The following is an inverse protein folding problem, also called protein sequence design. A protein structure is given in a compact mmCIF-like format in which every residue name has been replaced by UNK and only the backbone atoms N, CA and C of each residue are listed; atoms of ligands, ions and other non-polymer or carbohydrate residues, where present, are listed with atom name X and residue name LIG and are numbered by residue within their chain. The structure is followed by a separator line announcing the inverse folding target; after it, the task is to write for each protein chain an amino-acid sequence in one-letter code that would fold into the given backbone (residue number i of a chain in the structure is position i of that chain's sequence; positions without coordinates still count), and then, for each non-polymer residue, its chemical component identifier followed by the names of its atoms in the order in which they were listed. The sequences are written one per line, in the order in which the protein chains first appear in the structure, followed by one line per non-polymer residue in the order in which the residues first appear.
data_IF_899432926169
#
_entry.id   IF_899432926169
#
_cell.length_a   1.000
_cell.length_b   1.000
_cell.length_c   1.000
_cell.angle_alpha   90.00
_cell.angle_beta   90.00
_cell.angle_gamma   90.00
#
_symmetry.space_group_name_H-M   'P 1'
#
loop_
_entity.id
_entity.type
_entity.pdbx_description
1 polymer ?
#
# COMPACT_ATOMS: atom_id res chain seq x y z
N UNK A 1 7.80 31.40 -13.81
CA UNK A 1 6.74 30.67 -12.21
C UNK A 1 6.97 31.49 -11.40
N UNK A 2 6.26 32.25 -11.11
CA UNK A 2 6.18 33.30 -10.03
C UNK A 2 5.67 32.59 -8.77
N UNK A 3 6.59 32.50 -7.41
CA UNK A 3 6.72 32.12 -6.43
C UNK A 3 4.72 32.46 -5.49
N UNK A 4 4.22 30.91 -5.69
CA UNK A 4 3.16 31.29 -4.71
C UNK A 4 3.63 30.46 -3.18
N UNK A 5 4.04 31.49 -2.37
CA UNK A 5 4.50 31.07 -1.20
C UNK A 5 3.00 30.35 -0.59
N UNK A 6 3.11 29.67 0.19
CA UNK A 6 2.49 29.15 1.38
C UNK A 6 3.50 28.10 2.17
N UNK A 7 3.82 28.69 3.25
CA UNK A 7 4.87 27.89 4.38
C UNK A 7 4.07 26.92 4.94
N UNK A 8 3.76 25.97 4.47
CA UNK A 8 2.95 24.75 4.84
C UNK A 8 3.93 24.04 6.27
N UNK A 9 3.60 24.15 7.67
CA UNK A 9 4.57 23.84 8.96
C UNK A 9 4.33 22.31 9.14
N UNK A 10 5.24 21.57 8.26
CA UNK A 10 5.60 20.46 8.27
C UNK A 10 7.34 20.35 8.59
N UNK A 11 7.09 20.03 10.12
CA UNK A 11 8.95 20.21 10.91
C UNK A 11 9.29 19.33 10.27
N UNK A 12 10.10 19.91 9.21
CA UNK A 12 11.22 18.65 8.25
C UNK A 12 12.70 18.85 9.16
N UNK A 13 12.33 19.22 10.31
CA UNK A 13 13.81 19.53 11.32
C UNK A 13 14.02 18.03 12.05
N UNK A 14 13.31 17.29 12.24
CA UNK A 14 13.71 15.99 12.65
C UNK A 14 14.31 15.01 11.97
N UNK A 15 15.76 15.10 12.28
CA UNK A 15 16.89 14.51 11.58
C UNK A 15 16.62 12.98 11.47
N UNK A 16 17.40 12.71 10.63
CA UNK A 16 16.91 11.36 9.19
C UNK A 16 17.54 10.31 9.83
N UNK A 17 16.52 9.09 10.65
CA UNK A 17 17.10 8.05 10.68
C UNK A 17 17.95 7.49 9.84
N UNK A 18 19.42 7.23 10.25
CA UNK A 18 20.39 6.62 9.69
C UNK A 18 19.63 5.06 9.96
N UNK A 19 19.01 5.05 8.98
CA UNK A 19 19.37 3.20 8.99
C UNK A 19 20.42 2.70 8.33
N UNK A 20 21.49 2.78 9.27
CA UNK A 20 23.04 1.73 8.94
C UNK A 20 22.86 0.00 9.31
N UNK A 21 22.85 -0.67 8.33
CA UNK A 21 22.92 -2.41 8.61
C UNK A 21 23.56 -2.90 9.57
N UNK A 22 22.72 -2.65 10.54
CA UNK A 22 23.59 -2.99 12.15
C UNK A 22 23.51 -4.77 12.40
N UNK A 23 23.92 -5.71 10.83
CA UNK A 23 23.96 -6.91 11.18
C UNK A 23 24.69 -7.68 12.03
N UNK A 24 25.54 -6.84 12.98
CA UNK A 24 26.19 -7.86 13.91
C UNK A 24 26.27 -7.23 14.94
N UNK A 25 24.96 -6.14 15.98
CA UNK A 25 24.73 -5.78 17.10
C UNK A 25 23.74 -6.85 17.53
N UNK A 26 23.81 -7.36 18.32
CA UNK A 26 23.08 -8.49 19.00
C UNK A 26 22.18 -7.56 20.48
N UNK A 27 21.15 -7.86 20.28
CA UNK A 27 19.99 -6.61 21.40
C UNK A 27 19.78 -7.46 21.93
N UNK A 28 19.91 -7.07 23.71
CA UNK A 28 19.32 -8.24 24.64
C UNK A 28 17.61 -7.98 24.74
N UNK A 29 16.85 -9.00 24.34
CA UNK A 29 15.72 -8.99 24.99
C UNK A 29 15.31 -8.10 26.42
N UNK A 30 16.06 -8.23 27.14
CA UNK A 30 15.79 -7.62 28.09
C UNK A 30 15.16 -5.87 27.99
N UNK A 31 15.51 -5.48 26.80
CA UNK A 31 14.97 -3.98 26.18
C UNK A 31 13.37 -4.80 26.05
N UNK A 32 12.75 -5.56 26.14
CA UNK A 32 11.33 -5.39 25.87
C UNK A 32 10.69 -5.52 27.22
N UNK A 33 10.41 -4.59 28.24
CA UNK A 33 10.22 -4.54 29.05
C UNK A 33 8.45 -4.65 28.64
N UNK A 34 7.81 -4.82 30.44
CA UNK A 34 6.07 -5.28 30.23
C UNK A 34 5.82 -3.43 29.74
N UNK A 35 6.76 -2.30 30.29
CA UNK A 35 6.02 -0.87 29.88
C UNK A 35 5.97 -0.69 28.25
N UNK A 36 7.26 -1.05 28.02
CA UNK A 36 7.21 -1.07 26.03
C UNK A 36 6.32 -1.62 25.11
N UNK A 37 6.08 -3.24 25.94
CA UNK A 37 5.42 -4.02 25.48
C UNK A 37 4.07 -3.43 25.45
N UNK A 38 3.34 -2.91 26.20
CA UNK A 38 2.01 -1.84 26.23
C UNK A 38 2.14 -0.57 25.57
N UNK A 39 3.25 -0.09 25.43
CA UNK A 39 2.90 0.96 24.10
C UNK A 39 3.39 1.03 23.28
N UNK A 40 3.60 -0.62 22.57
CA UNK A 40 3.64 -1.03 21.56
C UNK A 40 2.47 -1.63 21.08
N UNK A 41 1.74 -2.27 21.96
CA UNK A 41 0.32 -2.91 21.67
C UNK A 41 -0.71 -1.77 21.40
N UNK A 42 -0.61 -0.41 22.75
CA UNK A 42 -1.52 0.24 22.20
C UNK A 42 -1.53 1.32 20.49
N UNK A 43 0.09 1.71 20.39
CA UNK A 43 0.13 1.74 18.80
C UNK A 43 -0.37 0.94 18.03
N UNK A 44 -0.55 -0.43 18.68
CA UNK A 44 -0.91 -1.28 17.44
C UNK A 44 -2.55 -0.89 17.24
N UNK A 45 -2.65 -0.83 17.79
CA UNK A 45 -4.62 -0.27 18.06
C UNK A 45 -4.90 0.59 17.62
N UNK A 46 -3.92 1.65 17.48
CA UNK A 46 -4.37 3.26 17.66
C UNK A 46 -3.87 3.81 16.10
N UNK A 47 -2.55 2.91 15.39
CA UNK A 47 -1.61 3.85 14.52
C UNK A 47 -2.03 2.83 13.16
N UNK A 48 -1.89 1.34 13.40
CA UNK A 48 -2.32 0.38 12.62
C UNK A 48 -3.88 0.34 12.10
N UNK A 49 -4.25 0.46 10.79
CA UNK A 49 -5.43 0.15 10.33
C UNK A 49 -6.29 -0.74 10.47
N UNK A 50 -7.54 -0.77 10.70
CA UNK A 50 -8.40 -1.90 11.31
C UNK A 50 -7.98 -3.33 10.25
N UNK A 51 -8.05 -2.62 9.05
CA UNK A 51 -7.64 -3.72 7.50
C UNK A 51 -7.06 -4.42 8.10
N UNK A 52 -5.27 -4.15 8.42
CA UNK A 52 -3.89 -5.02 9.15
C UNK A 52 -3.93 -5.14 10.17
N UNK A 53 -5.18 -5.35 10.61
CA UNK A 53 -4.54 -5.66 11.91
C UNK A 53 -5.34 -7.20 11.99
N UNK A 54 -4.70 -8.32 12.64
CA UNK A 54 -5.13 -9.88 12.43
C UNK A 54 -5.44 -9.88 13.79
N UNK A 55 -5.05 -9.70 14.68
CA UNK A 55 -5.10 -10.02 16.60
C UNK A 55 -6.17 -9.32 16.88
N UNK A 56 -6.44 -9.46 18.03
CA UNK A 56 -7.79 -8.89 19.02
C UNK A 56 -6.67 -8.68 19.92
N UNK A 57 -7.47 -7.35 20.61
CA UNK A 57 -6.78 -7.01 21.81
C UNK A 57 -6.39 -8.17 23.08
N UNK A 58 -6.96 -8.88 23.18
CA UNK A 58 -7.29 -10.01 24.18
C UNK A 58 -5.91 -11.25 23.51
N UNK A 59 -5.47 -11.08 22.67
CA UNK A 59 -4.45 -11.91 21.93
C UNK A 59 -3.08 -11.34 22.89
N UNK A 60 -3.07 -10.24 23.54
CA UNK A 60 -2.16 -9.35 24.16
C UNK A 60 -2.10 -9.43 25.82
N UNK A 61 -3.24 -10.28 26.28
CA UNK A 61 -3.43 -10.67 27.70
C UNK A 61 -2.72 -11.77 27.64
N UNK A 62 -1.08 -11.61 28.53
CA UNK A 62 -0.60 -12.53 29.15
C UNK A 62 -0.20 -12.01 30.17
N UNK A 63 0.09 -12.57 31.49
CA UNK A 63 0.54 -12.17 32.97
C UNK A 63 2.40 -12.53 32.57
N UNK A 64 2.68 -13.12 31.69
CA UNK A 64 4.60 -13.38 31.25
C UNK A 64 5.08 -12.10 30.82
N UNK A 65 6.49 -12.34 30.72
CA UNK A 65 7.49 -11.70 30.26
C UNK A 65 7.05 -12.36 28.53
N UNK A 66 7.42 -11.21 27.18
CA UNK A 66 7.07 -12.04 26.15
C UNK A 66 8.10 -12.83 25.82
N UNK A 67 8.96 -13.57 26.16
CA UNK A 67 10.49 -14.16 25.81
C UNK A 67 9.99 -15.39 27.16
N UNK A 68 8.90 -15.33 27.50
CA UNK A 68 8.28 -17.14 28.32
C UNK A 68 7.09 -17.17 27.59
N UNK A 69 6.71 -16.75 26.61
CA UNK A 69 5.66 -17.33 25.81
C UNK A 69 5.85 -18.47 25.31
N UNK A 70 4.83 -19.53 25.19
CA UNK A 70 5.09 -20.55 24.05
C UNK A 70 5.53 -19.82 22.93
N UNK A 71 6.62 -20.68 22.46
CA UNK A 71 8.13 -20.20 20.96
C UNK A 71 6.58 -19.87 20.24
N UNK A 72 5.68 -20.37 19.71
CA UNK A 72 4.91 -19.77 18.26
C UNK A 72 4.10 -18.67 18.92
N UNK A 73 3.45 -18.56 19.84
CA UNK A 73 2.59 -17.47 20.26
C UNK A 73 3.74 -15.90 20.64
N UNK A 74 4.74 -16.57 21.29
CA UNK A 74 5.78 -15.51 21.09
C UNK A 74 6.46 -14.91 20.23
N UNK A 75 6.51 -15.97 18.60
CA UNK A 75 6.87 -15.01 17.34
C UNK A 75 5.62 -14.27 17.07
N UNK A 76 4.12 -14.56 17.02
CA UNK A 76 3.29 -14.02 16.54
C UNK A 76 3.33 -12.69 17.28
N UNK A 77 2.85 -12.59 18.62
CA UNK A 77 3.45 -11.36 19.34
C UNK A 77 4.46 -10.66 18.97
N UNK A 78 5.66 -10.83 18.74
CA UNK A 78 6.93 -10.36 18.43
C UNK A 78 6.98 -9.85 17.23
N UNK A 79 6.21 -10.08 15.99
CA UNK A 79 6.29 -9.95 14.74
C UNK A 79 5.00 -8.71 15.03
N UNK A 80 3.67 -8.93 15.75
CA UNK A 80 2.87 -7.56 15.42
C UNK A 80 3.90 -6.57 16.58
N UNK A 81 4.36 -6.76 17.33
CA UNK A 81 5.45 -6.00 17.97
C UNK A 81 6.45 -4.89 17.31
N UNK A 82 7.05 -5.51 16.25
CA UNK A 82 7.81 -5.03 15.54
C UNK A 82 7.16 -4.56 14.45
N UNK A 83 6.28 -4.94 13.79
CA UNK A 83 5.45 -3.72 13.16
C UNK A 83 5.34 -2.58 13.53
N UNK A 84 4.68 -2.92 15.16
CA UNK A 84 4.07 -1.48 15.70
C UNK A 84 5.06 -0.33 16.13
N UNK A 85 6.59 -1.35 16.48
CA UNK A 85 7.55 -0.67 17.00
C UNK A 85 8.54 0.14 15.48
N UNK A 86 8.02 -0.56 14.38
CA UNK A 86 8.59 0.02 12.83
C UNK A 86 7.43 1.09 12.35
N UNK A 87 5.79 1.73 12.68
CA UNK A 87 5.62 2.43 12.97
C UNK A 87 6.02 3.86 13.78
N UNK A 88 5.67 3.21 15.43
CA UNK A 88 6.48 4.27 16.22
C UNK A 88 7.50 5.16 16.27
N UNK A 89 8.76 4.43 15.83
CA UNK A 89 10.26 4.88 15.69
C UNK A 89 9.52 5.92 14.62
N UNK A 90 9.22 6.22 13.80
CA UNK A 90 9.05 7.63 12.98
C UNK A 90 8.44 8.80 13.76
N UNK A 91 7.65 8.49 15.05
CA UNK A 91 7.59 9.16 15.99
C UNK A 91 8.63 9.54 17.08
N UNK A 92 9.28 8.34 17.18
CA UNK A 92 10.01 8.57 18.34
C UNK A 92 11.45 7.51 18.22
N UNK A 93 12.47 8.30 17.60
CA UNK A 93 13.42 7.78 17.27
C UNK A 93 14.15 6.61 18.66
N UNK A 94 13.71 6.95 19.33
CA UNK A 94 14.46 6.05 20.76
C UNK A 94 14.07 4.60 20.83
N UNK A 95 12.02 4.86 19.62
CA UNK A 95 12.39 3.06 19.42
C UNK A 95 12.89 2.43 18.24
N UNK A 96 14.25 2.70 18.12
CA UNK A 96 15.19 2.37 16.67
C UNK A 96 15.56 1.49 17.22
N UNK A 97 16.09 1.12 18.22
CA UNK A 97 16.81 -0.07 18.86
C UNK A 97 15.73 -1.30 19.20
N UNK A 98 14.59 -0.66 19.42
CA UNK A 98 13.78 -1.90 19.85
C UNK A 98 12.61 -2.76 18.96
N UNK A 99 13.36 -1.40 17.61
CA UNK A 99 12.51 -2.70 16.62
C UNK A 99 13.39 -3.12 15.72
N UNK A 100 14.82 -3.04 16.13
CA UNK A 100 16.02 -3.97 15.30
C UNK A 100 16.15 -4.87 16.07
N UNK A 101 15.85 -4.66 17.56
CA UNK A 101 15.44 -6.17 18.61
C UNK A 101 14.12 -7.27 17.45
N UNK A 102 13.11 -6.39 17.64
CA UNK A 102 12.22 -7.09 17.23
C UNK A 102 12.37 -7.74 15.99
N UNK A 103 12.67 -6.86 15.29
CA UNK A 103 12.95 -7.74 13.35
C UNK A 103 14.46 -8.25 13.75
N UNK A 104 15.20 -8.92 14.15
CA UNK A 104 15.90 -9.66 14.76
C UNK A 104 15.74 -10.96 15.19
N UNK A 105 14.72 -11.10 16.46
CA UNK A 105 14.13 -11.91 17.09
C UNK A 105 13.27 -12.70 16.20
N UNK A 106 12.03 -11.55 15.41
CA UNK A 106 11.41 -12.34 14.37
C UNK A 106 11.85 -13.05 13.41
N UNK A 107 12.94 -12.70 12.66
CA UNK A 107 13.48 -13.49 11.68
C UNK A 107 14.20 -14.89 12.23
N UNK A 108 14.89 -15.04 13.55
CA UNK A 108 15.12 -15.94 13.94
C UNK A 108 14.34 -17.40 13.83
N UNK A 109 13.11 -16.91 14.15
CA UNK A 109 11.68 -17.83 14.30
C UNK A 109 10.89 -18.24 12.92
N UNK A 110 11.09 -17.00 12.01
CA UNK A 110 10.33 -16.90 10.92
C UNK A 110 10.86 -18.80 10.28
N UNK A 111 12.19 -18.95 9.68
CA UNK A 111 12.38 -19.81 8.82
C UNK A 111 11.92 -21.43 9.82
N UNK A 112 11.65 -22.25 10.88
CA UNK A 112 11.42 -22.83 11.76
C UNK A 112 10.05 -22.93 11.47
N UNK A 113 9.03 -21.87 11.74
CA UNK A 113 7.74 -21.81 11.61
C UNK A 113 7.53 -21.55 10.22
N UNK A 114 7.75 -21.37 9.45
CA UNK A 114 7.45 -21.08 8.17
C UNK A 114 7.22 -22.92 7.29
N UNK A 115 8.79 -23.39 8.11
CA UNK A 115 8.82 -24.88 7.33
C UNK A 115 7.61 -25.68 7.94
N UNK A 116 6.95 -25.72 9.03
CA UNK A 116 5.66 -26.26 9.60
C UNK A 116 4.89 -26.69 8.18
N UNK A 117 4.61 -25.54 7.38
CA UNK A 117 3.66 -25.66 6.20
C UNK A 117 1.85 -25.49 7.09
N UNK A 118 1.82 -25.04 7.57
CA UNK A 118 0.34 -25.18 8.52
C UNK A 118 0.11 -23.88 8.45
N UNK A 119 -1.29 -23.38 8.91
CA UNK A 119 -2.10 -22.32 8.92
C UNK A 119 -1.47 -20.99 9.59
N UNK A 120 -0.59 -21.53 10.53
CA UNK A 120 0.08 -20.29 11.71
C UNK A 120 1.58 -20.03 10.67
N UNK A 121 1.82 -20.65 10.33
CA UNK A 121 2.63 -20.59 9.05
C UNK A 121 2.35 -19.58 8.03
N UNK A 122 1.31 -19.20 7.51
CA UNK A 122 0.78 -18.19 6.54
C UNK A 122 0.39 -17.44 7.76
N UNK A 123 -0.05 -16.91 8.74
CA UNK A 123 0.20 -15.90 9.74
C UNK A 123 1.01 -15.69 9.72
N UNK A 124 2.32 -15.98 10.39
CA UNK A 124 3.82 -15.67 10.32
C UNK A 124 4.26 -14.63 8.82
N UNK A 125 4.35 -15.63 7.43
CA UNK A 125 4.17 -14.83 6.38
C UNK A 125 3.49 -13.59 5.92
N UNK A 126 2.31 -13.77 6.15
CA UNK A 126 1.53 -12.36 6.38
C UNK A 126 1.92 -11.16 7.10
N UNK A 127 2.14 -11.40 8.12
CA UNK A 127 2.83 -10.56 9.09
C UNK A 127 4.15 -9.76 8.55
N UNK A 128 4.61 -11.22 8.32
CA UNK A 128 6.17 -10.53 7.43
C UNK A 128 5.96 -9.67 6.35
N UNK A 129 5.13 -9.97 5.31
CA UNK A 129 4.81 -8.94 4.66
C UNK A 129 4.36 -7.49 4.99
N UNK A 130 3.41 -7.49 5.96
CA UNK A 130 3.26 -6.03 6.46
C UNK A 130 4.45 -5.06 7.21
N UNK A 131 5.64 -6.12 8.03
CA UNK A 131 6.75 -5.91 8.54
C UNK A 131 7.57 -4.94 7.70
N UNK A 132 7.65 -5.77 5.93
CA UNK A 132 8.34 -5.11 4.82
C UNK A 132 7.89 -4.17 4.40
N UNK A 133 6.44 -4.20 4.44
CA UNK A 133 5.87 -3.32 4.14
C UNK A 133 6.32 -1.12 4.82
N UNK A 134 5.90 -1.62 5.82
CA UNK A 134 6.61 -0.59 7.03
C UNK A 134 8.16 -0.16 6.92
N UNK A 135 8.83 -1.22 7.20
CA UNK A 135 10.19 -1.35 7.25
C UNK A 135 11.13 -2.04 6.17
N UNK A 136 11.37 -1.32 4.98
CA UNK A 136 11.68 -1.84 3.62
C UNK A 136 13.52 -2.27 4.46
N UNK A 137 13.74 -3.52 5.34
CA UNK A 137 15.22 -3.38 5.66
C UNK A 137 15.91 -4.56 4.95
N UNK A 138 15.91 -4.46 3.49
CA UNK A 138 15.89 -5.15 2.65
C UNK A 138 15.95 -6.90 2.32
N UNK A 139 14.44 -7.21 3.04
CA UNK A 139 14.07 -8.46 3.09
C UNK A 139 13.26 -8.34 1.48
N UNK A 140 13.05 -9.62 0.70
CA UNK A 140 12.02 -8.90 -0.52
C UNK A 140 10.59 -9.67 -0.26
N UNK A 141 9.62 -8.43 -0.28
CA UNK A 141 8.26 -8.58 -0.05
C UNK A 141 7.77 -9.36 -1.22
N UNK A 142 8.15 -9.15 -2.69
CA UNK A 142 7.82 -10.17 -3.42
C UNK A 142 8.28 -11.58 -3.26
N UNK A 143 9.44 -11.60 -3.05
CA UNK A 143 9.46 -13.29 -2.98
C UNK A 143 8.61 -13.44 -1.19
N UNK A 144 8.23 -12.89 -0.40
CA UNK A 144 7.81 -13.56 0.92
C UNK A 144 5.74 -14.07 0.71
N UNK A 145 5.54 -12.20 -0.25
CA UNK A 145 4.20 -12.06 -0.93
C UNK A 145 3.68 -13.51 -1.90
N UNK A 146 4.76 -13.92 -2.69
CA UNK A 146 4.68 -14.95 -3.68
C UNK A 146 5.01 -15.88 -3.14
N UNK A 147 5.24 -16.48 -1.83
CA UNK A 147 5.06 -17.68 -0.73
C UNK A 147 3.67 -17.72 -0.70
N UNK A 148 3.18 -16.53 -0.09
CA UNK A 148 2.02 -16.37 0.54
C UNK A 148 0.59 -16.93 -0.20
N UNK A 149 0.77 -16.49 -1.97
CA UNK A 149 0.07 -16.35 -2.54
C UNK A 149 0.37 -17.97 -3.58
N UNK A 150 1.49 -18.75 -3.46
CA UNK A 150 1.33 -20.17 -3.26
C UNK A 150 1.11 -21.00 -2.61
N UNK A 151 1.27 -20.61 -1.21
CA UNK A 151 0.64 -21.48 -0.28
C UNK A 151 -0.71 -21.42 -0.30
N UNK A 152 -1.78 -19.98 -0.45
CA UNK A 152 -2.98 -20.31 -0.65
C UNK A 152 -3.60 -21.17 -2.08
N UNK A 153 -2.88 -20.92 -3.19
CA UNK A 153 -2.91 -21.49 -4.17
C UNK A 153 -2.72 -23.04 -4.19
N UNK A 154 -1.83 -23.48 -3.27
CA UNK A 154 -0.84 -24.63 -3.90
C UNK A 154 -1.88 -25.83 -2.68
N UNK A 155 -2.22 -25.87 -1.37
CA UNK A 155 -3.02 -26.73 -0.35
C UNK A 155 -3.94 -26.57 -0.19
N UNK A 156 -4.99 -25.48 -0.80
CA UNK A 156 -6.31 -25.48 -0.38
C UNK A 156 -6.38 -24.81 1.06
N UNK A 157 -7.23 -23.74 1.45
CA UNK A 157 -7.34 -22.73 2.64
C UNK A 157 -7.47 -24.54 3.81
N UNK A 158 -6.84 -24.23 4.65
CA UNK A 158 -7.32 -25.64 5.54
C UNK A 158 -8.78 -25.56 5.88
N UNK A 159 -9.62 -27.15 6.08
CA UNK A 159 -10.88 -26.95 5.88
C UNK A 159 -11.04 -26.85 7.79
N UNK A 160 -10.41 -26.89 9.01
CA UNK A 160 -10.98 -26.87 9.82
C UNK A 160 -9.07 -26.21 10.32
N UNK A 161 -9.09 -24.96 10.63
CA UNK A 161 -8.84 -24.16 11.61
C UNK A 161 -8.98 -24.33 13.27
N UNK A 162 -8.47 -24.37 13.96
CA UNK A 162 -9.07 -23.94 15.57
C UNK A 162 -9.00 -22.60 15.77
N UNK A 163 -8.96 -21.81 15.01
CA UNK A 163 -9.00 -20.55 15.12
C UNK A 163 -9.84 -19.75 13.68
N UNK A 164 -10.77 -20.17 12.77
CA UNK A 164 -11.28 -19.89 11.69
C UNK A 164 -11.45 -18.04 11.66
N UNK A 165 -11.89 -17.35 12.87
CA UNK A 165 -11.98 -16.13 12.64
C UNK A 165 -10.45 -15.21 12.45
N UNK A 166 -9.15 -15.47 13.16
CA UNK A 166 -7.87 -15.37 13.11
C UNK A 166 -7.52 -15.48 11.44
N UNK A 167 -7.62 -16.94 10.82
CA UNK A 167 -7.38 -17.55 9.71
C UNK A 167 -8.23 -16.48 8.39
N UNK A 168 -9.58 -16.29 9.36
CA UNK A 168 -9.80 -15.57 7.70
C UNK A 168 -9.53 -13.78 7.86
N UNK A 169 -9.09 -13.14 8.89
CA UNK A 169 -8.33 -11.71 8.60
C UNK A 169 -6.80 -12.09 8.38
N UNK A 170 -6.39 -13.10 8.43
CA UNK A 170 -5.09 -13.27 7.66
C UNK A 170 -5.49 -13.12 6.18
N UNK A 171 -6.16 -14.12 5.78
CA UNK A 171 -6.72 -13.74 4.29
C UNK A 171 -7.19 -12.27 3.88
N UNK A 172 -7.73 -11.94 4.74
CA UNK A 172 -8.50 -10.36 3.86
C UNK A 172 -7.18 -9.43 4.38
N UNK A 173 -6.26 -9.43 5.12
CA UNK A 173 -5.20 -8.97 5.14
C UNK A 173 -3.75 -9.11 4.13
N UNK A 174 -3.59 -10.45 3.85
CA UNK A 174 -2.93 -10.88 2.80
C UNK A 174 -3.50 -10.40 1.19
N UNK A 175 -4.98 -10.55 0.92
CA UNK A 175 -5.68 -9.95 -0.29
C UNK A 175 -5.54 -8.45 -0.01
N UNK A 176 -6.10 -7.53 0.62
CA UNK A 176 -5.38 -6.15 0.39
C UNK A 176 -4.05 -5.93 0.41
N UNK A 177 -2.86 -6.67 1.72
CA UNK A 177 -1.49 -6.11 0.86
C UNK A 177 -1.35 -6.78 -0.99
N UNK A 178 -1.41 -8.17 -1.47
CA UNK A 178 -1.56 -8.24 -2.49
C UNK A 178 -2.21 -6.96 -3.97
N UNK A 179 -2.94 -6.97 -3.86
CA UNK A 179 -4.13 -5.86 -3.92
C UNK A 179 -2.86 -4.36 -4.51
N UNK A 180 -2.63 -3.84 -3.16
CA UNK A 180 -1.75 -2.74 -3.01
C UNK A 180 -0.73 -2.87 -3.56
N UNK A 181 0.39 -3.91 -3.56
CA UNK A 181 1.41 -3.96 -3.69
C UNK A 181 1.44 -4.34 -5.36
N UNK A 182 0.30 -4.89 -5.96
CA UNK A 182 0.10 -5.39 -7.17
C UNK A 182 -0.24 -4.02 -7.86
N UNK A 183 -1.45 -3.61 -7.53
CA UNK A 183 -1.75 -2.27 -8.30
C UNK A 183 -0.52 -1.09 -8.29
N UNK A 184 0.25 -0.90 -7.50
CA UNK A 184 1.23 -0.10 -7.20
C UNK A 184 2.25 -0.43 -8.42
N UNK A 185 2.47 -1.02 -8.55
CA UNK A 185 3.60 -1.80 -9.99
C UNK A 185 2.45 -1.93 -11.44
N UNK A 186 1.18 -1.58 -11.05
CA UNK A 186 1.02 -2.01 -12.55
C UNK A 186 0.75 -3.63 -13.06
N UNK A 187 0.48 -3.88 -12.20
CA UNK A 187 0.11 -6.17 -12.60
C UNK A 187 -1.47 -6.09 -12.06
N UNK A 188 -1.60 -6.96 -12.54
CA UNK A 188 -2.73 -7.79 -11.59
C UNK A 188 -2.70 -8.59 -10.83
N UNK A 189 -3.47 -8.53 -9.31
CA UNK A 189 -3.58 -9.36 -8.32
C UNK A 189 -4.03 -10.44 -8.66
N UNK A 190 -2.45 -11.46 -8.03
CA UNK A 190 -2.56 -12.88 -8.01
C UNK A 190 -3.71 -13.41 -6.86
N UNK A 191 -4.25 -12.95 -6.47
CA UNK A 191 -5.18 -13.11 -5.70
C UNK A 191 -6.25 -12.59 -6.07
N UNK A 192 -7.13 -13.34 -7.08
CA UNK A 192 -8.34 -12.90 -7.66
C UNK A 192 -9.35 -12.66 -6.24
N UNK A 193 -10.32 -11.77 -5.94
CA UNK A 193 -11.47 -12.69 -4.47
C UNK A 193 -12.41 -13.81 -4.89
N UNK A 194 -12.30 -13.97 -6.12
CA UNK A 194 -12.55 -15.42 -6.66
C UNK A 194 -12.16 -16.73 -6.24
N UNK A 195 -11.00 -16.69 -5.82
CA UNK A 195 -10.55 -17.94 -4.94
C UNK A 195 -10.34 -18.14 -4.02
N UNK A 196 -10.77 -17.19 -3.01
CA UNK A 196 -11.62 -17.06 -1.77
C UNK A 196 -13.04 -17.45 -1.70
N UNK A 197 -13.81 -16.78 -2.44
CA UNK A 197 -15.18 -17.32 -2.52
C UNK A 197 -15.94 -18.42 -2.93
N UNK A 198 -15.30 -19.25 -3.52
CA UNK A 198 -15.10 -20.40 -3.68
C UNK A 198 -14.99 -21.51 -2.28
N UNK A 199 -14.53 -21.03 -1.37
CA UNK A 199 -14.44 -21.32 -0.08
C UNK A 199 -15.66 -21.16 0.83
N UNK A 200 -16.14 -20.41 0.70
CA UNK A 200 -17.56 -19.81 1.43
C UNK A 200 -18.91 -19.91 0.64
N UNK A 201 -19.59 -21.04 1.24
CA UNK A 201 -21.11 -21.70 0.93
C UNK A 201 -21.59 -20.24 1.83
N UNK A 202 -22.48 -19.78 1.06
CA UNK A 202 -23.50 -18.73 2.08
C UNK A 202 -23.39 -17.53 2.73
N UNK A 203 -21.94 -16.73 2.18
CA UNK A 203 -22.38 -14.91 2.50
C UNK A 203 -22.70 -14.46 0.77
N UNK A 204 -23.82 -14.14 0.68
CA UNK A 204 -24.31 -13.47 -0.10
C UNK A 204 -23.41 -12.18 -0.53
N UNK A 205 -22.44 -11.26 0.14
CA UNK A 205 -22.32 -9.94 0.18
C UNK A 205 -20.84 -9.30 -0.62
N UNK A 206 -20.34 -10.92 -1.22
CA UNK A 206 -18.96 -10.46 -1.80
C UNK A 206 -18.89 -11.33 -3.06
N UNK A 207 -19.63 -11.28 -3.82
CA UNK A 207 -19.77 -12.19 -4.92
C UNK A 207 -19.42 -11.23 -6.56
N UNK A 208 -18.93 -10.17 -6.17
CA UNK A 208 -18.55 -9.50 -7.72
C UNK A 208 -16.96 -9.49 -7.75
N UNK A 209 -16.24 -9.59 -8.62
CA UNK A 209 -14.37 -9.45 -8.81
C UNK A 209 -14.64 -8.11 -8.74
N UNK A 210 -13.61 -7.28 -7.80
CA UNK A 210 -13.74 -5.89 -7.75
C UNK A 210 -13.53 -4.83 -9.09
N UNK A 211 -14.70 -4.23 -9.64
CA UNK A 211 -14.57 -3.31 -10.55
C UNK A 211 -13.11 -2.84 -11.01
N UNK A 212 -12.45 -2.88 -10.53
CA UNK A 212 -10.64 -2.89 -10.65
C UNK A 212 -9.86 -3.76 -10.88
N UNK A 213 -10.46 -5.04 -11.02
CA UNK A 213 -10.06 -5.88 -11.54
C UNK A 213 -10.69 -6.78 -12.69
N UNK A 214 -11.55 -6.38 -12.97
CA UNK A 214 -12.49 -6.32 -14.57
C UNK A 214 -12.06 -4.97 -14.85
N UNK A 215 -11.58 -3.71 -14.44
CA UNK A 215 -10.88 -2.61 -15.45
C UNK A 215 -9.54 -3.22 -16.18
N UNK A 216 -8.96 -3.82 -15.20
CA UNK A 216 -7.21 -4.03 -15.36
C UNK A 216 -7.76 -5.15 -16.19
N UNK A 217 -8.45 -6.40 -16.14
CA UNK A 217 -8.21 -7.29 -17.37
C UNK A 217 -8.91 -6.64 -18.95
N UNK A 218 -9.57 -5.58 -18.62
CA UNK A 218 -10.00 -5.06 -19.66
C UNK A 218 -9.07 -4.19 -20.78
N UNK A 219 -8.07 -3.58 -19.97
CA UNK A 219 -7.22 -2.50 -20.48
C UNK A 219 -6.17 -3.60 -20.52
N UNK A 220 -5.87 -4.26 -19.91
CA UNK A 220 -4.28 -5.13 -20.17
C UNK A 220 -4.42 -6.57 -20.79
N UNK A 221 -5.67 -7.74 -20.59
CA UNK A 221 -5.69 -8.26 -21.58
C UNK A 221 -6.15 -8.35 -23.24
N UNK A 222 -5.68 -6.98 -23.41
CA UNK A 222 -5.69 -6.69 -25.02
C UNK A 222 -4.96 -6.30 -26.25
N UNK A 223 -4.81 -6.86 -27.59
CA UNK A 223 -3.82 -7.24 -28.59
C UNK A 223 -3.19 -6.12 -28.58
N UNK A 224 -1.53 -6.06 -28.83
CA UNK A 224 -1.23 -4.96 -28.87
C UNK A 224 -1.39 -3.73 -30.03
N UNK A 225 -2.13 -4.30 -31.31
CA UNK A 225 -2.77 -3.54 -32.31
C UNK A 225 -3.98 -2.96 -32.28
N UNK A 226 -4.99 -3.42 -30.95
CA UNK A 226 -5.71 -2.82 -30.82
C UNK A 226 -5.88 -1.28 -30.18
N UNK A 227 -7.15 -0.79 -30.36
CA UNK A 227 -7.50 0.33 -29.39
C UNK A 227 -7.56 -0.10 -28.17
N UNK A 228 -7.06 0.69 -27.21
CA UNK A 228 -7.39 0.29 -25.89
C UNK A 228 -8.37 0.98 -25.49
N UNK A 229 -9.21 2.10 -25.95
CA UNK A 229 -10.16 2.41 -25.51
C UNK A 229 -11.46 1.99 -26.48
N UNK A 230 -12.38 0.94 -26.88
CA UNK A 230 -13.61 1.29 -27.20
C UNK A 230 -14.45 1.16 -26.50
N UNK A 231 -15.50 0.67 -27.11
CA UNK A 231 -17.15 0.58 -26.94
C UNK A 231 -17.56 -0.34 -25.41
N UNK A 232 -16.81 -1.28 -25.00
CA UNK A 232 -16.72 -2.26 -24.25
C UNK A 232 -16.06 -1.36 -23.08
N UNK A 233 -14.98 -1.01 -22.96
CA UNK A 233 -14.49 -0.11 -22.07
C UNK A 233 -15.42 1.05 -21.73
N UNK A 234 -15.57 1.77 -22.72
CA UNK A 234 -16.90 3.10 -22.88
C UNK A 234 -18.01 3.03 -21.61
N UNK A 235 -18.56 1.96 -21.98
CA UNK A 235 -19.44 1.19 -21.67
C UNK A 235 -19.57 0.71 -20.12
N UNK A 236 -18.72 0.26 -19.58
CA UNK A 236 -18.00 -0.46 -18.32
C UNK A 236 -18.07 0.71 -17.50
N UNK A 237 -16.70 2.08 -18.22
CA UNK A 237 -16.91 3.15 -17.23
C UNK A 237 -17.94 3.94 -16.80
N UNK A 238 -18.85 4.31 -18.04
CA UNK A 238 -20.29 4.53 -17.34
C UNK A 238 -21.39 3.62 -16.66
N UNK A 239 -20.77 2.64 -16.67
CA UNK A 239 -21.87 1.76 -15.76
C UNK A 239 -21.47 1.77 -14.45
N UNK A 240 -19.85 1.63 -13.98
CA UNK A 240 -19.01 1.77 -13.07
C UNK A 240 -18.68 3.08 -12.42
N UNK A 241 -19.19 4.07 -12.98
CA UNK A 241 -18.66 5.40 -12.85
C UNK A 241 -18.43 6.20 -11.30
N UNK A 242 -19.45 5.77 -10.32
CA UNK A 242 -19.90 6.17 -9.09
C UNK A 242 -18.92 5.11 -8.37
N UNK A 243 -18.84 3.88 -8.26
CA UNK A 243 -18.00 3.36 -7.52
C UNK A 243 -16.41 3.37 -8.09
N UNK A 244 -16.04 3.77 -9.21
CA UNK A 244 -14.49 4.48 -9.77
C UNK A 244 -13.93 5.61 -9.28
N UNK A 245 -14.84 6.59 -8.82
CA UNK A 245 -14.71 7.21 -8.49
C UNK A 245 -14.07 7.75 -7.38
N UNK A 246 -14.99 6.53 -6.38
CA UNK A 246 -14.75 6.18 -5.13
C UNK A 246 -13.38 5.54 -4.93
N UNK A 247 -12.94 4.98 -5.77
CA UNK A 247 -11.60 4.19 -6.18
C UNK A 247 -10.60 4.71 -6.83
N UNK A 248 -9.94 5.58 -6.31
CA UNK A 248 -8.58 6.67 -7.03
C UNK A 248 -7.89 5.38 -7.50
N UNK A 249 -7.45 4.11 -7.14
CA UNK A 249 -6.78 3.12 -7.66
C UNK A 249 -7.32 3.11 -8.96
N UNK A 250 -8.56 2.45 -9.18
CA UNK A 250 -9.30 2.21 -10.32
C UNK A 250 -8.85 3.18 -11.39
N UNK A 251 -8.95 4.57 -11.13
CA UNK A 251 -9.09 5.67 -11.64
C UNK A 251 -7.77 5.64 -12.12
N UNK A 252 -6.89 5.54 -11.58
CA UNK A 252 -5.08 5.78 -12.29
C UNK A 252 -4.61 5.00 -13.56
N UNK A 253 -5.73 3.72 -13.33
CA UNK A 253 -5.22 2.24 -14.22
C UNK A 253 -5.66 2.90 -15.34
N UNK A 254 -6.11 3.79 -15.58
CA UNK A 254 -6.85 4.46 -17.07
C UNK A 254 -5.51 4.89 -17.41
N UNK A 255 -4.69 5.52 -17.40
CA UNK A 255 -3.11 6.36 -17.01
C UNK A 255 -2.44 5.88 -18.82
N UNK A 256 -2.79 4.45 -18.80
CA UNK A 256 -2.19 3.35 -20.19
C UNK A 256 -2.78 4.10 -21.35
N UNK A 257 -4.48 4.37 -20.89
CA UNK A 257 -5.00 4.69 -22.21
C UNK A 257 -5.08 6.23 -22.24
N UNK A 258 -5.12 7.25 -21.69
CA UNK A 258 -4.61 8.37 -21.61
C UNK A 258 -3.77 8.86 -22.51
N UNK A 259 -2.61 8.22 -22.96
CA UNK A 259 -1.69 8.51 -24.22
C UNK A 259 -1.88 7.90 -25.43
N UNK A 260 -2.91 7.14 -25.79
CA UNK A 260 -3.50 6.62 -26.61
C UNK A 260 -4.26 7.87 -27.59
N UNK A 261 -3.57 7.81 -28.93
CA UNK A 261 -4.43 8.76 -30.16
C UNK A 261 -5.37 8.27 -31.56
N UNK A 262 -6.66 7.79 -31.18
CA UNK A 262 -6.92 7.58 -32.32
C UNK A 262 -8.09 8.46 -32.67
N UNK A 263 -8.57 8.60 -33.81
CA UNK A 263 -9.93 9.50 -34.45
C UNK A 263 -11.38 8.73 -33.71
N UNK A 264 -10.99 7.54 -33.64
CA UNK A 264 -12.42 7.36 -33.26
C UNK A 264 -12.83 7.05 -31.87
N UNK A 265 -11.60 6.81 -30.75
CA UNK A 265 -11.69 7.19 -29.35
C UNK A 265 -11.53 8.38 -28.96
N UNK A 266 -10.78 9.28 -29.21
CA UNK A 266 -10.53 11.12 -28.77
C UNK A 266 -11.76 11.26 -27.67
N UNK A 267 -12.79 11.55 -28.66
CA UNK A 267 -13.86 12.42 -27.75
C UNK A 267 -14.33 11.65 -26.36
N UNK A 268 -14.46 10.47 -26.70
CA UNK A 268 -15.61 9.80 -25.31
C UNK A 268 -14.15 9.63 -24.10
N UNK A 269 -12.80 9.41 -24.72
CA UNK A 269 -11.73 9.47 -24.08
C UNK A 269 -11.42 10.82 -23.17
N UNK A 270 -11.50 11.92 -23.13
CA UNK A 270 -11.34 13.39 -22.95
C UNK A 270 -12.93 13.44 -22.47
N UNK A 271 -13.97 12.99 -22.44
CA UNK A 271 -15.04 13.09 -21.47
C UNK A 271 -15.05 12.19 -20.25
N UNK A 272 -14.54 11.00 -20.75
CA UNK A 272 -14.69 10.82 -19.46
C UNK A 272 -13.08 9.90 -19.09
N UNK A 273 -12.44 9.24 -19.44
CA UNK A 273 -11.26 8.53 -19.23
C UNK A 273 -10.19 9.50 -18.24
N UNK A 274 -10.17 10.77 -18.93
CA UNK A 274 -9.00 11.64 -18.92
C UNK A 274 -10.04 12.73 -17.42
N UNK A 275 -10.94 12.57 -17.14
CA UNK A 275 -11.23 13.47 -16.10
C UNK A 275 -11.09 12.28 -15.16
N UNK A 276 -11.68 11.02 -15.01
CA UNK A 276 -11.54 10.18 -14.53
C UNK A 276 -9.65 9.99 -13.75
N UNK A 277 -8.81 9.83 -14.55
CA UNK A 277 -7.77 9.73 -14.21
C UNK A 277 -7.06 10.88 -13.53
N UNK A 278 -7.49 12.02 -13.78
CA UNK A 278 -7.42 13.27 -13.25
C UNK A 278 -7.38 13.28 -11.91
N UNK A 279 -8.99 13.28 -11.63
CA UNK A 279 -9.39 13.14 -10.12
C UNK A 279 -8.99 11.93 -9.36
N UNK A 280 -8.49 10.63 -9.82
CA UNK A 280 -8.21 9.74 -9.43
C UNK A 280 -6.48 10.21 -8.93
N UNK A 281 -5.77 10.31 -9.70
CA UNK A 281 -4.16 11.09 -9.77
C UNK A 281 -4.39 12.35 -7.87
N UNK A 282 -5.34 12.95 -8.42
CA UNK A 282 -4.99 14.05 -7.19
C UNK A 282 -5.64 13.61 -6.18
N UNK A 283 -6.46 12.34 -6.06
CA UNK A 283 -7.27 11.97 -4.99
C UNK A 283 -6.12 10.96 -3.86
N UNK A 284 -5.11 10.50 -4.92
CA UNK A 284 -4.07 9.89 -4.54
C UNK A 284 -3.00 10.49 -4.11
N UNK A 285 -2.40 11.78 -4.38
CA UNK A 285 -1.85 12.59 -4.31
C UNK A 285 -1.98 13.38 -2.90
N UNK A 286 -3.80 13.56 -2.63
CA UNK A 286 -4.01 14.31 -1.53
C UNK A 286 -3.84 13.52 -0.38
N UNK A 287 -4.42 12.08 -0.48
CA UNK A 287 -4.65 11.24 0.21
C UNK A 287 -3.21 10.28 1.39
N UNK A 288 -2.50 10.83 0.20
CA UNK A 288 -1.01 10.54 0.40
C UNK A 288 -0.29 11.86 1.67
N UNK A 289 -0.60 13.12 0.84
CA UNK A 289 -0.17 13.98 1.73
C UNK A 289 -0.96 14.46 3.33
N UNK A 290 -2.07 13.96 3.08
CA UNK A 290 -2.86 13.69 4.38
C UNK A 290 -2.48 12.75 5.18
N UNK A 291 -1.83 11.20 4.56
CA UNK A 291 -1.40 10.67 5.31
C UNK A 291 -0.48 10.79 6.12
N UNK A 292 0.75 11.50 5.41
CA UNK A 292 1.66 12.30 5.78
C UNK A 292 1.71 12.78 6.97
N UNK A 293 0.92 14.04 6.56
CA UNK A 293 0.46 15.29 7.28
C UNK A 293 -0.54 14.79 8.63
N UNK A 294 -0.74 13.75 9.12
CA UNK A 294 -1.48 12.95 10.11
C UNK A 294 -0.58 12.08 11.01
N UNK A 295 0.58 11.84 9.98
CA UNK A 295 1.73 10.70 10.85
C UNK A 295 0.61 9.13 10.49
N UNK A 296 0.36 8.73 9.81
CA UNK A 296 -0.69 7.97 9.29
C UNK A 296 0.01 6.57 8.55
N UNK A 297 0.90 7.18 7.40
CA UNK A 297 1.66 6.12 6.37
C UNK A 297 2.18 4.85 7.06
N UNK A 298 1.76 4.15 6.18
CA UNK A 298 1.85 2.24 5.99
C UNK A 298 2.97 2.36 5.40
N UNK A 299 2.93 2.35 4.64
CA UNK A 299 4.60 2.14 3.51
C UNK A 299 5.15 2.83 2.93
N UNK A 300 6.18 3.87 3.07
CA UNK A 300 6.47 4.81 2.50
C UNK A 300 6.92 4.63 1.21
N UNK A 301 7.76 3.79 0.66
CA UNK A 301 7.75 2.79 -0.52
C UNK A 301 7.10 2.67 -1.13
N UNK A 302 5.53 2.17 -1.17
CA UNK A 302 4.04 1.83 -1.75
C UNK A 302 3.93 3.48 -2.16
N UNK A 303 3.60 4.29 -1.15
CA UNK A 303 3.67 5.25 -1.40
C UNK A 303 4.51 6.41 -2.25
N UNK A 304 5.20 5.89 -2.36
CA UNK A 304 6.61 7.01 -2.76
C UNK A 304 6.13 6.81 -4.53
N UNK A 305 5.57 5.22 -5.00
CA UNK A 305 5.01 4.63 -6.01
C UNK A 305 4.05 5.22 -6.65
N UNK A 306 3.25 5.04 -5.71
CA UNK A 306 1.89 5.58 -6.04
C UNK A 306 2.03 7.26 -6.50
N UNK A 307 2.24 8.02 -5.53
CA UNK A 307 2.27 9.32 -5.59
C UNK A 307 2.90 9.65 -6.80
N UNK A 308 4.69 9.13 -7.67
CA UNK A 308 5.29 9.48 -8.46
C UNK A 308 4.36 8.65 -9.77
N UNK A 309 3.67 8.04 -9.77
CA UNK A 309 2.81 7.72 -10.86
C UNK A 309 1.78 8.25 -10.86
N UNK A 310 0.97 8.32 -9.89
CA UNK A 310 -0.02 9.63 -9.84
C UNK A 310 0.17 11.09 -10.41
N UNK A 311 1.45 11.68 -10.04
CA UNK A 311 1.72 12.64 -10.15
C UNK A 311 2.73 12.63 -11.91
N UNK A 312 2.93 12.18 -12.44
CA UNK A 312 3.49 11.89 -13.45
C UNK A 312 2.37 11.94 -14.70
N UNK A 313 1.23 11.03 -14.30
CA UNK A 313 0.09 10.81 -15.03
C UNK A 313 -0.50 12.30 -15.07
N UNK A 314 -0.74 12.88 -14.09
CA UNK A 314 -1.22 14.38 -14.02
C UNK A 314 -0.28 15.19 -14.85
N UNK A 315 0.70 15.26 -14.56
CA UNK A 315 1.87 16.18 -15.53
C UNK A 315 1.86 15.88 -17.07
N UNK A 316 1.91 14.97 -17.48
CA UNK A 316 1.41 14.23 -18.91
C UNK A 316 0.37 14.56 -19.60
N UNK A 317 -0.85 14.79 -18.75
CA UNK A 317 -2.36 15.66 -18.83
C UNK A 317 -1.81 16.66 -19.05
N UNK A 318 -1.38 17.95 -18.11
CA UNK A 318 -0.79 19.14 -18.24
C UNK A 318 -0.43 19.37 -19.32
N UNK A 319 0.55 18.50 -19.76
CA UNK A 319 1.93 19.15 -20.67
C UNK A 319 0.68 19.11 -22.20
N UNK A 320 0.03 18.25 -22.31
CA UNK A 320 -0.68 18.05 -23.45
C UNK A 320 -2.17 18.74 -23.65
N UNK A 321 -2.07 19.78 -22.78
CA UNK A 321 -3.30 21.02 -22.76
C UNK A 321 -4.58 20.19 -22.61
N UNK A 322 -5.08 18.58 -22.20
CA UNK A 322 -6.25 17.89 -22.54
C UNK A 322 -7.05 17.72 -21.01
N UNK A 323 -6.64 19.30 -20.34
CA UNK A 323 -7.29 19.22 -19.00
C UNK A 323 -8.46 20.48 -19.36
N UNK A 324 -8.79 21.20 -20.12
CA UNK A 324 -9.77 22.24 -21.11
C UNK A 324 -10.96 22.57 -20.00
N UNK A 325 -11.22 23.44 -18.68
CA UNK A 325 -12.13 23.40 -17.80
C UNK A 325 -13.41 22.40 -17.92
N UNK A 326 -12.69 21.31 -17.08
CA UNK A 326 -13.77 20.30 -16.93
C UNK A 326 -14.58 20.57 -15.82
N UNK A 327 -16.19 20.33 -16.00
CA UNK A 327 -17.02 20.40 -14.78
C UNK A 327 -17.68 18.73 -14.97
N UNK A 328 -16.31 17.90 -14.19
CA UNK A 328 -16.85 16.19 -14.21
C UNK A 328 -17.43 15.82 -12.54
N UNK A 329 -18.51 15.53 -12.39
CA UNK A 329 -19.05 15.14 -11.17
C UNK A 329 -18.84 16.32 -10.24
N UNK A 330 -19.09 17.00 -10.23
CA UNK A 330 -19.74 18.27 -9.44
C UNK A 330 -18.01 18.58 -9.20
N UNK A 331 -16.92 18.04 -9.38
CA UNK A 331 -15.08 18.40 -9.29
C UNK A 331 -14.95 19.17 -10.73
N UNK A 332 -14.81 20.38 -10.30
CA UNK A 332 -14.13 21.49 -11.22
C UNK A 332 -12.40 21.24 -11.45
N UNK A 333 -11.90 21.17 -12.65
CA UNK A 333 -10.65 20.68 -13.30
C UNK A 333 -10.29 21.96 -13.69
N UNK A 334 -9.13 22.34 -13.04
CA UNK A 334 -8.59 23.70 -13.45
C UNK A 334 -6.89 23.36 -13.15
N UNK A 335 -6.42 24.71 -14.31
CA UNK A 335 -4.87 24.59 -14.36
C UNK A 335 -4.11 24.78 -12.79
N UNK A 336 -4.75 25.79 -12.36
CA UNK A 336 -4.14 26.11 -10.90
C UNK A 336 -4.74 24.75 -9.76
N UNK A 337 -5.71 24.05 -9.63
CA UNK A 337 -6.31 22.84 -9.07
C UNK A 337 -4.98 21.91 -9.20
N UNK A 338 -4.49 21.65 -10.46
CA UNK A 338 -3.76 20.56 -11.26
C UNK A 338 -2.01 20.94 -10.86
N UNK A 339 -1.63 22.46 -11.00
CA UNK A 339 -0.09 22.75 -10.30
C UNK A 339 -0.87 22.45 -8.59
N UNK A 340 -1.39 22.84 -8.38
CA UNK A 340 -1.39 22.90 -6.53
C UNK A 340 -1.23 21.34 -6.16
N UNK A 341 -1.67 20.21 -6.66
CA UNK A 341 -1.53 18.56 -6.33
C UNK A 341 -0.18 18.32 -7.35
N UNK A 342 0.41 18.71 -8.19
CA UNK A 342 1.81 18.65 -8.34
C UNK A 342 2.68 19.00 -7.06
N UNK A 343 2.25 20.46 -6.80
CA UNK A 343 3.30 20.52 -5.52
C UNK A 343 3.03 19.78 -4.60
N UNK A 344 1.95 19.56 -4.08
CA UNK A 344 1.74 18.49 -2.67
C UNK A 344 2.29 17.38 -3.14
N UNK A 345 2.39 16.69 -4.46
CA UNK A 345 3.42 15.56 -4.65
C UNK A 345 4.78 15.78 -4.54
N UNK A 346 5.45 16.73 -4.71
CA UNK A 346 7.01 17.50 -4.65
C UNK A 346 7.37 17.03 -3.15
N UNK A 347 6.13 17.28 -2.16
CA UNK A 347 6.21 17.51 -0.83
C UNK A 347 6.24 16.09 -0.10
N UNK A 348 4.99 15.22 -0.61
CA UNK A 348 5.50 13.68 -0.35
C UNK A 348 6.21 12.86 -0.97
N UNK A 349 6.77 12.97 -1.93
CA UNK A 349 8.31 12.38 -2.31
C UNK A 349 8.98 12.59 -1.35
N UNK A 350 9.25 14.27 -1.47
CA UNK A 350 10.11 14.81 -0.30
C UNK A 350 10.23 14.30 0.78
N UNK A 351 8.92 13.80 1.84
CA UNK A 351 8.71 12.91 2.64
C UNK A 351 9.36 11.18 2.48
N UNK A 352 8.88 11.15 1.62
CA UNK A 352 8.73 9.60 1.87
C UNK A 352 9.92 9.29 1.33
N UNK A 353 11.30 9.68 0.57
CA UNK A 353 12.54 9.55 0.50
C UNK A 353 13.10 9.11 1.76
N UNK A 354 12.93 10.34 2.46
CA UNK A 354 13.84 9.94 3.72
C UNK A 354 13.70 8.32 4.85
N UNK A 355 12.54 7.92 4.33
CA UNK A 355 12.60 6.54 5.21
C UNK A 355 12.57 5.60 3.90
N UNK A 356 13.42 5.70 2.42
CA UNK A 356 13.09 4.97 1.21
C UNK A 356 14.19 5.38 0.67
N UNK A 357 15.70 4.87 0.51
CA UNK A 357 16.39 4.93 0.17
C UNK A 357 16.42 4.79 -1.29
N UNK A 358 16.10 4.15 -2.26
CA UNK A 358 15.16 4.35 -3.21
C UNK A 358 14.47 5.38 -3.72
N UNK A 359 13.61 5.60 -3.04
CA UNK A 359 12.81 6.81 -3.58
C UNK A 359 13.48 7.83 -4.11
N UNK A 360 14.86 8.23 -3.55
CA UNK A 360 15.57 9.01 -4.07
C UNK A 360 15.75 9.10 -5.25
N UNK A 361 15.75 8.29 -6.24
CA UNK A 361 15.60 8.45 -7.74
C UNK A 361 14.39 8.78 -8.13
N UNK A 362 13.37 8.24 -7.53
CA UNK A 362 11.91 8.79 -7.62
C UNK A 362 11.72 10.06 -7.69
N UNK A 363 11.68 11.02 -6.91
CA UNK A 363 12.02 12.06 -6.62
C UNK A 363 12.67 13.21 -7.71
N UNK A 364 14.15 12.56 -7.96
CA UNK A 364 14.79 13.39 -8.42
C UNK A 364 14.17 13.00 -10.53
N UNK A 365 13.72 11.99 -10.23
CA UNK A 365 13.10 11.65 -11.72
C UNK A 365 12.01 12.76 -11.97
N UNK A 366 11.03 13.07 -10.98
CA UNK A 366 10.22 14.14 -10.76
C UNK A 366 10.54 15.34 -10.87
N UNK A 367 11.75 15.92 -10.50
CA UNK A 367 12.18 17.13 -9.94
C UNK A 367 12.32 17.52 -11.60
N UNK A 368 13.25 16.42 -12.38
CA UNK A 368 14.02 16.52 -14.08
C UNK A 368 12.73 16.63 -15.10
N UNK A 369 11.83 15.91 -14.42
CA UNK A 369 10.34 15.83 -15.56
C UNK A 369 9.94 17.56 -15.43
N UNK A 370 9.73 18.03 -13.97
CA UNK A 370 8.87 19.56 -13.88
C UNK A 370 10.19 20.31 -14.62
N UNK A 371 11.02 20.42 -13.95
CA UNK A 371 12.22 21.26 -14.81
C UNK A 371 12.54 20.98 -16.16
N UNK A 372 12.03 20.48 -17.08
CA UNK A 372 12.08 20.03 -18.47
C UNK A 372 10.65 20.89 -19.47
N UNK A 373 9.60 21.01 -18.70
CA UNK A 373 8.25 21.64 -19.21
C UNK A 373 8.70 23.22 -18.60
#
# INVERSE_FOLDING_TARGET
MQQCGRQLDLDFCKSEPRYECASTVKFDKAMLTPSVTRILVDNYFENLPSKFRIFEKSFYDFDVQVRNLPSRKCLLVVLALAISSAQYMRKDPNFVPITLLLTQWAQAGIPECVAEYNSDSLTVMVLSCLLQMIHPSGQDLWYTLGLCCRFCLGQGIPKETEDSTTFERVLSVLYDIEEEVALSLGRVPMLQAYNIHQMKSNSSALHSVSPTVQLFKKIYDRQEQECPYDNDLNLFLHTHMDTLIIDPKSCVLLAFTTTHSCSLCTPSMDQVAIPLVVIGSMSIINSAYESIKNEKLISCWLETIKVFNAACTLFTIYQTDRYEAMDFFNVTITEQKILQHLSLAEIALEYTTRYWRDGIRYKHAFEKLIQSS
#
